data_IF_524025859226
#
_entry.id   IF_524025859226
#
_cell.length_a   1.000
_cell.length_b   1.000
_cell.length_c   1.000
_cell.angle_alpha   90.00
_cell.angle_beta   90.00
_cell.angle_gamma   90.00
#
_symmetry.space_group_name_H-M   'P 1'
#
loop_
_entity.id
_entity.type
_entity.pdbx_description
1 polymer ?
#
# COMPACT_ATOMS: atom_id res chain seq x y z
N UNK A 1 -38.45 19.04 36.67
CA UNK A 1 -37.96 18.35 36.10
C UNK A 1 -36.43 18.73 35.33
N UNK A 2 -35.83 17.95 36.21
CA UNK A 2 -34.53 18.01 35.95
C UNK A 2 -33.30 16.99 35.06
N UNK A 3 -33.34 17.30 33.35
CA UNK A 3 -32.35 15.70 32.39
C UNK A 3 -31.38 15.79 33.12
N UNK A 4 -30.70 14.80 33.46
CA UNK A 4 -29.24 14.59 33.12
C UNK A 4 -29.05 14.27 32.15
N UNK A 5 -27.60 15.79 32.09
CA UNK A 5 -26.75 15.51 30.23
C UNK A 5 -25.79 14.36 30.50
N UNK A 6 -25.95 13.34 30.10
CA UNK A 6 -25.41 12.37 29.80
C UNK A 6 -23.84 12.51 28.78
N UNK A 7 -23.04 13.31 28.87
CA UNK A 7 -22.03 13.79 28.36
C UNK A 7 -21.17 12.21 27.41
N UNK A 8 -22.16 11.84 26.62
CA UNK A 8 -21.42 10.45 26.11
C UNK A 8 -19.70 11.05 25.64
N UNK A 9 -19.05 10.89 26.53
CA UNK A 9 -17.32 10.84 25.82
C UNK A 9 -17.14 9.81 24.74
N UNK A 10 -17.24 10.08 23.49
CA UNK A 10 -16.72 9.24 22.50
C UNK A 10 -15.49 9.03 22.31
N UNK A 11 -14.52 8.73 23.33
CA UNK A 11 -13.12 8.27 22.83
C UNK A 11 -12.63 8.13 21.44
N UNK A 12 -12.23 8.80 20.50
CA UNK A 12 -11.96 8.70 19.14
C UNK A 12 -10.50 7.82 19.38
N UNK A 13 -10.35 6.78 19.83
CA UNK A 13 -8.55 6.09 19.41
C UNK A 13 -8.12 5.74 18.28
N UNK A 14 -7.41 6.96 18.06
CA UNK A 14 -6.89 7.02 16.10
C UNK A 14 -5.68 5.90 16.79
N UNK A 15 -6.21 4.08 16.41
CA UNK A 15 -5.03 3.01 16.21
C UNK A 15 -3.98 3.63 15.14
N UNK A 16 -2.85 4.46 15.57
CA UNK A 16 -1.72 4.52 14.93
C UNK A 16 -1.57 2.80 14.27
N UNK A 17 -1.39 2.47 13.07
CA UNK A 17 -0.85 1.00 13.19
C UNK A 17 0.15 1.88 11.50
N UNK A 18 1.17 2.47 11.89
CA UNK A 18 2.09 2.61 10.67
C UNK A 18 2.79 1.16 9.96
N UNK A 19 3.08 0.38 10.32
CA UNK A 19 3.48 -0.58 9.75
C UNK A 19 2.91 -0.97 8.59
N UNK A 20 1.78 -1.75 8.74
CA UNK A 20 0.95 -1.85 7.62
C UNK A 20 0.29 -1.12 6.66
N UNK A 21 0.64 0.19 6.66
CA UNK A 21 0.03 1.03 5.88
C UNK A 21 1.04 0.74 4.44
N UNK A 22 2.30 0.76 4.24
CA UNK A 22 3.18 0.58 3.36
C UNK A 22 3.27 -0.61 2.67
N UNK A 23 2.68 -1.94 2.94
CA UNK A 23 2.16 -2.89 2.28
C UNK A 23 0.78 -3.09 1.76
N UNK A 24 0.16 -2.43 2.57
CA UNK A 24 -1.50 -2.17 1.67
C UNK A 24 -1.62 -1.19 0.61
N UNK A 25 -0.29 -0.36 1.09
CA UNK A 25 -0.25 0.93 -0.77
C UNK A 25 0.15 0.43 -1.62
N UNK A 26 0.70 -0.18 -1.24
CA UNK A 26 1.74 -1.61 -2.86
C UNK A 26 0.83 -2.04 -3.27
N UNK A 27 -0.08 -3.12 -2.72
CA UNK A 27 -1.41 -4.59 -2.62
C UNK A 27 -2.24 -3.31 -3.61
N UNK A 28 -2.80 -2.45 -3.04
CA UNK A 28 -3.70 -1.60 -3.33
C UNK A 28 -3.73 -1.13 -5.02
N UNK A 29 -2.20 -0.92 -5.22
CA UNK A 29 -1.48 0.11 -6.42
C UNK A 29 -1.17 -1.70 -7.26
N UNK A 30 -0.95 -2.55 -6.84
CA UNK A 30 -1.07 -3.44 -8.07
C UNK A 30 -2.47 -3.86 -8.25
N UNK A 31 -3.34 -3.78 -7.05
CA UNK A 31 -4.44 -4.04 -7.57
C UNK A 31 -5.18 -2.95 -9.00
N UNK A 32 -5.40 -1.63 -8.21
CA UNK A 32 -5.42 -0.96 -9.32
C UNK A 32 -4.49 -1.36 -10.95
N UNK A 33 -3.53 -1.51 -10.83
CA UNK A 33 -2.89 -1.50 -12.27
C UNK A 33 -3.09 -2.91 -12.50
N UNK A 34 -4.41 -3.78 -12.35
CA UNK A 34 -4.48 -5.06 -12.78
C UNK A 34 -4.04 -6.45 -12.64
N UNK A 35 -2.81 -6.15 -11.31
CA UNK A 35 -2.86 -7.26 -11.16
C UNK A 35 -3.76 -8.21 -10.24
N UNK A 36 -3.49 -9.85 -10.75
CA UNK A 36 -4.39 -10.69 -9.84
C UNK A 36 -3.77 -11.38 -8.75
N UNK A 37 -5.25 -10.85 -7.61
CA UNK A 37 -4.88 -11.25 -6.10
C UNK A 37 -5.09 -13.39 -6.78
N UNK A 38 -3.42 -14.10 -6.04
CA UNK A 38 -3.56 -15.40 -5.93
C UNK A 38 -3.66 -16.35 -4.63
N UNK A 39 -5.11 -16.61 -3.92
CA UNK A 39 -4.51 -17.25 -2.80
C UNK A 39 -3.91 -18.44 -2.72
N UNK A 40 -3.38 -18.82 -1.82
CA UNK A 40 -2.54 -20.13 -1.77
C UNK A 40 -3.74 -21.47 -1.16
N UNK A 41 -4.25 -21.72 -1.99
CA UNK A 41 -5.53 -22.29 -1.87
C UNK A 41 -5.22 -23.82 -2.43
N UNK A 42 -3.76 -24.31 -2.63
CA UNK A 42 -3.39 -25.89 -2.76
C UNK A 42 -2.22 -25.94 -1.84
N UNK A 43 -1.48 -26.77 -1.87
CA UNK A 43 -0.25 -27.25 -0.74
C UNK A 43 0.65 -26.63 -1.84
N UNK A 44 0.75 -26.68 -2.95
CA UNK A 44 1.37 -26.17 -3.90
C UNK A 44 1.85 -24.71 -3.61
N UNK A 45 1.08 -23.89 -3.96
CA UNK A 45 1.04 -22.52 -4.04
C UNK A 45 1.27 -21.93 -2.62
N UNK A 46 0.88 -22.87 -0.80
CA UNK A 46 1.07 -22.45 -0.03
C UNK A 46 2.80 -22.41 -0.16
N UNK A 47 3.18 -23.42 -0.69
CA UNK A 47 4.20 -23.96 -0.51
C UNK A 47 5.39 -22.90 -1.48
N UNK A 48 5.40 -22.50 -1.99
CA UNK A 48 5.39 -21.03 -3.33
C UNK A 48 5.73 -20.01 -2.81
N UNK A 49 4.86 -19.55 -2.15
CA UNK A 49 4.62 -18.47 -1.20
C UNK A 49 5.98 -18.28 -0.68
N UNK A 50 6.31 -19.34 0.23
CA UNK A 50 6.94 -19.01 1.10
C UNK A 50 8.38 -19.11 0.92
N UNK A 51 8.63 -19.65 -0.70
CA UNK A 51 10.22 -19.65 -1.31
C UNK A 51 10.02 -18.45 -2.29
N UNK A 52 9.11 -17.83 -2.72
CA UNK A 52 9.52 -15.85 -3.08
C UNK A 52 9.70 -15.03 -2.22
N UNK A 53 10.49 -14.64 -2.93
CA UNK A 53 11.12 -13.12 -1.69
C UNK A 53 9.93 -12.34 -1.62
N UNK A 54 10.02 -12.21 -0.55
CA UNK A 54 8.66 -11.34 0.11
C UNK A 54 8.95 -9.82 -0.11
N UNK A 55 7.15 -9.55 -0.54
CA UNK A 55 7.46 -7.95 -0.67
C UNK A 55 8.14 -7.01 -1.80
N UNK A 56 8.44 -7.83 -3.21
CA UNK A 56 9.41 -7.72 -4.02
C UNK A 56 8.64 -8.03 -5.44
N UNK A 57 8.48 -7.16 -6.26
CA UNK A 57 8.31 -7.49 -7.67
C UNK A 57 9.19 -8.21 -8.52
N UNK A 58 8.90 -9.29 -8.47
CA UNK A 58 10.28 -10.63 -9.35
C UNK A 58 9.47 -10.61 -11.01
N UNK A 59 10.46 -10.07 -11.94
CA UNK A 59 9.99 -10.78 -13.30
C UNK A 59 10.08 -11.87 -14.11
N UNK A 60 9.21 -12.79 -13.73
CA UNK A 60 9.42 -14.19 -14.45
C UNK A 60 8.99 -14.52 -16.48
N UNK A 61 9.56 -15.12 -16.62
CA UNK A 61 8.80 -15.71 -18.28
C UNK A 61 8.10 -16.86 -18.32
N UNK A 62 7.04 -16.95 -19.16
CA UNK A 62 6.37 -18.47 -19.37
C UNK A 62 6.24 -18.50 -21.41
N UNK A 63 6.22 -19.34 -21.47
CA UNK A 63 5.84 -19.11 -23.17
C UNK A 63 6.47 -18.02 -23.85
N UNK A 64 7.55 -17.57 -23.23
CA UNK A 64 8.19 -16.39 -23.94
C UNK A 64 7.51 -15.39 -23.52
N UNK A 65 6.35 -15.08 -22.48
CA UNK A 65 5.75 -13.92 -22.36
C UNK A 65 6.05 -13.61 -21.09
N UNK A 66 6.86 -12.14 -20.63
CA UNK A 66 6.75 -12.22 -19.07
C UNK A 66 5.55 -11.33 -18.34
N UNK A 67 5.46 -11.98 -17.22
CA UNK A 67 4.76 -11.61 -16.20
C UNK A 67 5.29 -11.33 -14.59
N UNK A 68 5.23 -10.47 -14.00
CA UNK A 68 5.21 -9.89 -12.78
C UNK A 68 4.41 -10.76 -11.58
N UNK A 69 5.20 -10.85 -10.36
CA UNK A 69 4.89 -11.58 -9.04
C UNK A 69 5.02 -10.97 -7.78
N UNK A 70 4.49 -10.30 -7.21
CA UNK A 70 4.35 -10.18 -5.56
C UNK A 70 4.26 -10.98 -4.65
N UNK A 71 4.47 -11.39 -4.10
CA UNK A 71 4.43 -12.53 -2.49
C UNK A 71 4.18 -11.33 -1.54
N UNK A 72 2.99 -11.72 -0.64
CA UNK A 72 3.38 -11.31 0.73
C UNK A 72 2.45 -12.36 1.40
N UNK A 73 3.90 -13.42 2.51
CA UNK A 73 3.38 -13.97 3.33
C UNK A 73 2.93 -13.73 4.45
N UNK A 74 2.87 -12.54 4.52
CA UNK A 74 2.91 -12.08 5.99
C UNK A 74 1.33 -11.16 6.54
N UNK A 75 1.18 -10.89 5.43
CA UNK A 75 -0.47 -9.79 5.85
C UNK A 75 -1.49 -10.55 5.12
N UNK A 76 -1.62 -10.49 3.67
CA UNK A 76 -2.84 -11.19 2.99
C UNK A 76 -2.32 -12.87 2.71
N UNK A 77 -1.18 -13.27 3.03
CA UNK A 77 -0.90 -14.56 2.40
C UNK A 77 -1.28 -14.92 1.32
N UNK A 78 -1.09 -14.16 0.43
CA UNK A 78 -0.96 -14.29 -1.16
C UNK A 78 -0.53 -13.88 -2.04
N UNK A 79 0.05 -13.75 -3.66
CA UNK A 79 0.72 -13.51 -4.15
C UNK A 79 -0.57 -13.04 -5.20
N UNK A 80 0.07 -11.55 -6.15
CA UNK A 80 -0.26 -11.20 -6.92
C UNK A 80 0.70 -10.76 -8.16
N UNK A 81 0.28 -11.44 -9.13
CA UNK A 81 0.05 -11.96 -10.56
C UNK A 81 -0.12 -10.97 -11.62
N UNK A 82 0.88 -10.29 -12.28
CA UNK A 82 0.68 -8.67 -13.46
C UNK A 82 1.23 -9.21 -14.57
N UNK A 83 0.64 -8.79 -15.37
CA UNK A 83 1.20 -8.73 -17.54
C UNK A 83 2.16 -7.13 -17.13
N UNK A 84 2.95 -7.36 -18.49
CA UNK A 84 3.82 -6.36 -18.73
C UNK A 84 3.11 -4.82 -18.63
N UNK A 85 1.84 -5.04 -19.52
CA UNK A 85 0.91 -3.62 -19.03
C UNK A 85 0.76 -3.15 -17.79
N UNK A 86 0.17 -4.43 -16.92
CA UNK A 86 -0.06 -4.13 -15.72
C UNK A 86 0.96 -3.79 -14.94
N UNK A 87 2.58 -4.32 -15.14
CA UNK A 87 3.52 -3.78 -14.31
C UNK A 87 3.59 -2.07 -14.66
N UNK A 88 3.39 -1.65 -16.08
CA UNK A 88 3.78 -0.37 -16.54
C UNK A 88 2.83 0.37 -16.53
N UNK A 89 1.33 -0.12 -15.63
CA UNK A 89 0.62 0.63 -15.08
C UNK A 89 0.48 1.22 -13.63
N UNK A 90 1.59 -0.43 -13.14
CA UNK A 90 1.78 0.26 -11.69
C UNK A 90 3.03 0.71 -11.71
N UNK A 91 3.71 0.75 -12.43
CA UNK A 91 4.78 1.74 -12.49
C UNK A 91 4.27 3.45 -12.70
N UNK A 92 3.38 3.38 -13.35
CA UNK A 92 2.79 5.20 -13.66
C UNK A 92 2.25 5.08 -12.57
N UNK A 93 1.28 4.40 -11.88
CA UNK A 93 0.72 4.75 -10.67
C UNK A 93 1.42 4.99 -9.44
N UNK A 94 3.03 4.37 -8.99
CA UNK A 94 3.85 5.00 -7.77
C UNK A 94 4.78 6.13 -8.00
N UNK A 95 4.32 6.46 -9.67
CA UNK A 95 5.15 8.00 -9.73
C UNK A 95 4.04 9.03 -9.62
N UNK A 96 3.10 9.07 -10.07
CA UNK A 96 1.87 9.63 -9.63
C UNK A 96 1.85 10.16 -7.71
N UNK A 97 1.71 8.84 -7.15
CA UNK A 97 2.17 9.01 -5.95
C UNK A 97 2.93 9.42 -5.15
N UNK A 98 4.21 9.20 -5.86
CA UNK A 98 5.63 10.21 -5.62
C UNK A 98 5.12 11.22 -5.42
N UNK A 99 4.82 12.02 -7.03
CA UNK A 99 4.56 13.31 -6.92
C UNK A 99 3.99 13.94 -6.40
N UNK A 100 2.50 13.42 -6.15
CA UNK A 100 1.96 13.65 -4.70
C UNK A 100 2.07 14.05 -3.20
N UNK A 101 3.07 13.05 -3.08
CA UNK A 101 4.09 13.26 -1.71
C UNK A 101 4.68 14.17 -1.29
N UNK A 102 5.58 14.49 -2.77
CA UNK A 102 6.26 15.34 -2.38
C UNK A 102 5.62 17.01 -2.98
N UNK A 103 4.69 16.96 -3.69
CA UNK A 103 3.92 18.34 -3.73
C UNK A 103 3.25 18.49 -1.97
N UNK A 104 2.85 17.56 -1.68
CA UNK A 104 2.17 17.60 -0.51
C UNK A 104 3.59 18.60 1.00
N UNK A 105 4.64 17.38 0.83
CA UNK A 105 6.07 17.99 1.63
C UNK A 105 6.66 19.23 1.60
N UNK A 106 6.41 19.89 0.30
CA UNK A 106 7.00 20.92 0.15
C UNK A 106 6.03 21.88 0.41
N UNK A 107 4.16 21.84 0.36
CA UNK A 107 3.42 22.64 0.68
C UNK A 107 3.76 22.62 2.58
N UNK A 108 3.85 21.57 3.29
CA UNK A 108 4.34 21.78 4.52
C UNK A 108 5.38 22.90 5.13
N UNK A 109 6.34 22.56 4.32
CA UNK A 109 7.61 23.42 4.15
C UNK A 109 7.36 24.88 4.25
N UNK A 110 6.27 24.90 3.24
CA UNK A 110 5.97 26.05 3.46
C UNK A 110 5.43 26.87 4.58
N UNK A 111 4.33 25.71 4.78
CA UNK A 111 3.15 26.72 6.04
C UNK A 111 4.35 26.83 7.73
N UNK A 112 5.44 25.81 7.47
CA UNK A 112 5.60 25.48 8.60
C UNK A 112 6.98 26.97 8.98
N UNK A 113 7.55 27.22 7.55
CA UNK A 113 8.73 28.50 7.51
C UNK A 113 7.67 29.76 7.67
N UNK A 114 6.51 30.36 7.66
CA UNK A 114 5.66 31.13 7.93
C UNK A 114 5.10 31.17 8.98
N UNK A 115 4.61 29.99 9.74
CA UNK A 115 4.83 30.04 11.26
C UNK A 115 6.14 30.42 12.09
N UNK A 116 7.36 29.91 11.47
CA UNK A 116 8.06 30.30 12.53
C UNK A 116 8.46 31.78 11.91
N UNK A 117 8.29 32.35 10.90
CA UNK A 117 8.21 34.27 10.64
C UNK A 117 7.46 34.69 11.65
N UNK A 118 6.20 34.35 11.87
CA UNK A 118 5.05 34.63 12.50
C UNK A 118 5.34 34.78 13.88
N UNK A 119 6.02 33.98 14.94
CA UNK A 119 6.02 34.31 16.09
C UNK A 119 7.68 35.39 16.67
N UNK A 120 8.03 36.18 15.88
CA UNK A 120 8.67 37.25 16.34
C UNK A 120 8.02 38.38 16.70
#
# INVERSE_FOLDING_TARGET
MRQPLWIALIGLTLGLGACGLAVGSTEYLLSQAGFRKVPPDTPQRAEHLQTVAAHKLIRRKSDGKAYYVYADPNYCKCMYVGSESAYATYKTLVQQQDAAMDEAMALQEERDSENVQGDK
#
